data_IF_317457069796
#
_entry.id   IF_317457069796
#
_cell.length_a   1.000
_cell.length_b   1.000
_cell.length_c   1.000
_cell.angle_alpha   90.00
_cell.angle_beta   90.00
_cell.angle_gamma   90.00
#
_symmetry.space_group_name_H-M   'P 1'
#
loop_
_entity.id
_entity.type
_entity.pdbx_description
1 polymer ?
#
# COMPACT_ATOMS: atom_id res chain seq x y z
N UNK A 1 -0.45 11.79 -62.95
CA UNK A 1 -1.66 12.52 -62.11
C UNK A 1 -1.40 11.39 -60.65
N UNK A 2 -0.92 11.63 -60.05
CA UNK A 2 -0.71 10.87 -58.97
C UNK A 2 -1.70 11.32 -57.47
N UNK A 3 -2.55 10.44 -57.06
CA UNK A 3 -3.52 10.81 -56.05
C UNK A 3 -2.37 10.59 -55.05
N UNK A 4 -2.47 11.19 -53.63
CA UNK A 4 -1.78 11.17 -52.68
C UNK A 4 -2.61 10.68 -51.85
N UNK A 5 -2.37 9.75 -51.69
CA UNK A 5 -2.98 8.71 -50.34
C UNK A 5 -2.88 9.11 -49.25
N UNK A 6 -3.68 9.83 -48.46
CA UNK A 6 -3.37 10.49 -46.90
C UNK A 6 -3.51 8.82 -45.80
N UNK A 7 -2.31 8.23 -45.54
CA UNK A 7 -2.40 7.01 -44.49
C UNK A 7 -2.66 7.48 -43.12
N UNK A 8 -3.93 8.00 -42.77
CA UNK A 8 -4.41 8.16 -41.28
C UNK A 8 -4.26 6.63 -40.36
N UNK A 9 -3.03 6.87 -40.09
CA UNK A 9 -3.09 5.57 -38.72
C UNK A 9 -3.54 6.17 -37.37
N UNK A 10 -4.67 5.05 -37.20
CA UNK A 10 -5.66 5.64 -36.02
C UNK A 10 -4.59 4.30 -35.23
N UNK A 11 -3.93 5.45 -34.08
CA UNK A 11 -3.16 4.94 -32.85
C UNK A 11 -4.39 4.70 -32.43
N UNK A 12 -5.28 3.24 -32.25
CA UNK A 12 -5.97 3.05 -31.05
C UNK A 12 -4.88 3.37 -29.86
N UNK A 13 -5.27 3.98 -28.97
CA UNK A 13 -5.17 3.04 -27.46
C UNK A 13 -5.77 2.84 -27.19
N UNK A 14 -5.41 1.16 -26.81
CA UNK A 14 -6.86 0.61 -25.61
C UNK A 14 -6.21 1.11 -24.69
N UNK A 15 -7.58 1.52 -23.74
CA UNK A 15 -6.83 1.36 -22.59
C UNK A 15 -6.70 0.39 -21.62
N UNK A 16 -5.31 0.44 -21.00
CA UNK A 16 -4.89 -0.99 -20.62
C UNK A 16 -5.72 -1.10 -18.93
N UNK A 17 -6.59 -2.04 -19.56
CA UNK A 17 -7.63 -2.16 -18.42
C UNK A 17 -6.36 -3.38 -17.29
N UNK A 18 -6.39 -2.45 -16.45
CA UNK A 18 -5.44 -2.69 -15.04
C UNK A 18 -6.44 -3.51 -14.14
N UNK A 19 -6.89 -5.14 -15.03
CA UNK A 19 -7.35 -5.97 -14.43
C UNK A 19 -6.82 -6.24 -12.30
N UNK A 20 -7.69 -6.20 -11.62
CA UNK A 20 -7.46 -6.25 -10.30
C UNK A 20 -7.06 -7.94 -10.46
N UNK A 21 -5.49 -8.10 -9.75
CA UNK A 21 -5.35 -9.33 -9.52
C UNK A 21 -6.26 -10.37 -8.74
N UNK A 22 -6.53 -11.24 -9.24
CA UNK A 22 -7.17 -12.20 -8.28
C UNK A 22 -6.49 -13.17 -7.41
N UNK A 23 -6.35 -13.11 -6.02
CA UNK A 23 -5.82 -13.88 -5.04
C UNK A 23 -6.72 -15.12 -4.42
N UNK A 24 -5.99 -15.98 -4.01
CA UNK A 24 -6.82 -17.27 -3.36
C UNK A 24 -5.79 -17.51 -1.80
N UNK A 25 -6.57 -17.85 -0.66
CA UNK A 25 -6.45 -18.18 0.37
C UNK A 25 -6.94 -19.70 0.82
N UNK A 26 -6.46 -20.73 1.37
CA UNK A 26 -6.55 -21.90 1.88
C UNK A 26 -7.03 -21.86 3.38
N UNK A 27 -8.21 -21.62 3.94
CA UNK A 27 -8.05 -21.64 5.33
C UNK A 27 -8.22 -23.18 5.74
N UNK A 28 -7.39 -23.91 6.44
CA UNK A 28 -7.55 -25.71 6.77
C UNK A 28 -8.10 -25.24 8.52
N UNK A 29 -9.15 -25.61 8.43
CA UNK A 29 -9.89 -25.30 9.93
C UNK A 29 -9.23 -26.66 10.58
N UNK A 30 -8.37 -27.69 10.26
CA UNK A 30 -8.21 -29.00 11.06
C UNK A 30 -6.82 -28.22 11.64
N UNK A 31 -6.20 -27.45 11.15
CA UNK A 31 -4.97 -26.43 11.98
C UNK A 31 -5.05 -25.77 13.16
N UNK A 32 -6.72 -25.32 12.85
CA UNK A 32 -6.69 -23.93 14.41
C UNK A 32 -6.45 -24.63 15.70
N UNK A 33 -5.84 -24.40 16.16
CA UNK A 33 -5.73 -24.43 17.72
C UNK A 33 -6.37 -23.67 18.94
N UNK A 34 -6.71 -22.27 18.24
CA UNK A 34 -7.43 -21.52 19.65
C UNK A 34 -8.13 -20.55 18.41
N UNK A 35 -9.41 -21.06 17.71
CA UNK A 35 -10.38 -20.34 17.65
C UNK A 35 -11.35 -19.62 18.62
N UNK A 36 -11.07 -18.37 18.62
CA UNK A 36 -12.00 -17.11 19.69
C UNK A 36 -12.87 -16.75 19.55
N UNK A 37 -14.04 -17.32 18.25
CA UNK A 37 -14.68 -16.67 17.73
C UNK A 37 -14.55 -15.76 16.36
N UNK A 38 -13.56 -15.65 16.39
CA UNK A 38 -12.67 -14.57 14.96
C UNK A 38 -10.76 -15.35 14.79
N UNK A 39 -11.32 -15.51 13.89
CA UNK A 39 -9.93 -15.91 13.02
C UNK A 39 -9.63 -15.11 11.82
N UNK A 40 -7.94 -15.30 12.00
CA UNK A 40 -7.45 -13.67 10.62
C UNK A 40 -6.47 -14.72 9.68
N UNK A 41 -6.14 -14.62 8.65
CA UNK A 41 -5.16 -15.29 8.02
C UNK A 41 -4.95 -14.59 6.68
N UNK A 42 -3.64 -13.31 6.98
CA UNK A 42 -3.70 -12.72 6.00
C UNK A 42 -4.77 -11.07 5.90
N UNK A 43 -5.17 -10.40 5.03
CA UNK A 43 -6.63 -9.94 4.86
C UNK A 43 -7.94 -10.63 5.05
N UNK A 44 -8.00 -11.95 4.84
CA UNK A 44 -9.71 -12.51 5.70
C UNK A 44 -9.77 -13.01 7.05
N UNK A 45 -10.65 -12.77 7.22
CA UNK A 45 -11.46 -12.67 8.59
C UNK A 45 -13.03 -13.78 8.61
N UNK A 46 -12.46 -14.69 9.16
CA UNK A 46 -13.45 -15.77 9.83
C UNK A 46 -14.04 -15.24 11.06
N UNK A 47 -15.53 -15.45 11.31
CA UNK A 47 -16.12 -14.84 12.54
C UNK A 47 -17.27 -15.86 12.85
N UNK A 48 -17.68 -16.50 13.79
CA UNK A 48 -18.65 -17.19 14.01
C UNK A 48 -19.25 -16.68 15.34
N UNK A 49 -20.83 -16.79 15.41
CA UNK A 49 -21.43 -15.71 16.17
C UNK A 49 -22.94 -16.76 16.07
N UNK A 50 -23.26 -17.04 17.22
CA UNK A 50 -24.51 -17.61 17.57
C UNK A 50 -26.00 -16.36 16.77
N UNK A 51 -26.93 -17.47 16.84
CA UNK A 51 -28.16 -16.42 16.46
C UNK A 51 -28.58 -15.21 17.17
N UNK A 52 -28.11 -14.77 18.21
CA UNK A 52 -28.06 -13.78 19.02
C UNK A 52 -26.94 -12.85 17.91
N UNK A 53 -26.47 -12.84 17.59
CA UNK A 53 -25.23 -12.23 17.10
C UNK A 53 -23.68 -11.97 17.79
N UNK A 54 -23.77 -12.92 18.89
CA UNK A 54 -22.62 -13.25 19.54
C UNK A 54 -21.63 -13.98 19.09
N UNK A 55 -19.98 -13.47 19.51
CA UNK A 55 -19.57 -14.60 19.24
C UNK A 55 -19.42 -15.40 20.22
N UNK A 56 -18.53 -16.55 19.46
CA UNK A 56 -18.31 -17.85 20.20
C UNK A 56 -17.11 -18.88 19.80
N UNK A 57 -16.71 -19.52 21.16
CA UNK A 57 -15.70 -20.30 20.31
C UNK A 57 -16.45 -21.61 19.85
N UNK A 58 -15.99 -21.69 18.61
CA UNK A 58 -16.46 -23.02 17.55
C UNK A 58 -15.62 -24.12 18.14
N UNK A 59 -16.37 -25.14 18.14
CA UNK A 59 -15.99 -26.71 18.65
C UNK A 59 -15.37 -27.35 17.49
N UNK A 60 -14.40 -28.00 17.90
CA UNK A 60 -13.75 -28.97 16.57
C UNK A 60 -13.49 -30.45 16.99
N UNK A 61 -14.06 -31.40 16.09
CA UNK A 61 -14.16 -32.45 16.26
C UNK A 61 -13.27 -33.19 15.29
N UNK A 62 -12.66 -34.53 15.81
CA UNK A 62 -11.93 -35.52 15.42
C UNK A 62 -11.12 -35.60 15.87
N UNK A 63 -9.88 -36.30 15.08
CA UNK A 63 -8.62 -36.23 15.86
C UNK A 63 -7.97 -35.57 14.90
N UNK A 64 -6.70 -35.57 15.63
CA UNK A 64 -5.45 -34.36 15.16
C UNK A 64 -5.32 -34.53 13.60
N UNK A 65 -5.29 -35.42 12.50
CA UNK A 65 -5.63 -35.59 10.84
C UNK A 65 -6.87 -35.24 10.33
N UNK A 66 -8.25 -35.27 10.81
CA UNK A 66 -9.73 -35.71 10.76
C UNK A 66 -10.50 -34.97 11.59
N UNK A 67 -9.36 -33.41 11.99
CA UNK A 67 -10.76 -32.54 12.52
C UNK A 67 -11.59 -31.91 11.74
N UNK A 68 -12.49 -31.63 12.24
CA UNK A 68 -13.52 -30.67 12.15
C UNK A 68 -14.06 -29.16 12.85
N UNK A 69 -14.32 -28.23 11.99
CA UNK A 69 -14.94 -27.20 12.61
C UNK A 69 -16.60 -27.65 12.68
N UNK A 70 -17.37 -27.99 14.11
CA UNK A 70 -18.85 -27.74 14.57
C UNK A 70 -19.50 -26.60 14.00
N UNK A 71 -19.90 -26.20 13.26
CA UNK A 71 -20.94 -25.36 12.88
C UNK A 71 -22.54 -26.04 13.42
N UNK A 72 -22.97 -24.96 14.33
CA UNK A 72 -24.21 -25.72 14.60
C UNK A 72 -25.21 -25.16 13.95
N UNK A 73 -26.63 -25.58 13.90
CA UNK A 73 -27.71 -24.86 12.98
C UNK A 73 -28.19 -23.67 12.96
N UNK A 74 -27.88 -23.17 14.69
CA UNK A 74 -28.30 -22.03 14.79
C UNK A 74 -27.58 -20.92 14.51
N UNK A 75 -26.17 -21.08 13.97
CA UNK A 75 -24.92 -20.22 14.32
C UNK A 75 -24.76 -19.70 12.93
N UNK A 76 -24.22 -18.52 12.53
CA UNK A 76 -23.70 -17.52 11.74
C UNK A 76 -21.99 -17.57 11.39
N UNK A 77 -21.49 -18.29 10.13
CA UNK A 77 -20.47 -18.24 9.64
C UNK A 77 -20.29 -16.81 8.89
N UNK A 78 -19.59 -15.69 9.41
CA UNK A 78 -19.00 -14.50 8.71
C UNK A 78 -18.04 -14.97 7.85
N UNK A 79 -18.07 -14.60 6.49
CA UNK A 79 -16.22 -14.38 6.03
C UNK A 79 -16.53 -12.97 5.40
N UNK A 80 -15.06 -11.99 5.77
CA UNK A 80 -15.22 -10.93 5.11
C UNK A 80 -13.36 -10.60 5.39
N UNK A 81 -13.23 -9.37 4.93
CA UNK A 81 -11.69 -9.03 4.69
C UNK A 81 -11.21 -7.82 4.84
N UNK A 82 -10.36 -7.12 4.65
CA UNK A 82 -10.09 -5.49 4.69
C UNK A 82 -9.99 -5.17 3.16
N UNK A 83 -10.61 -4.62 2.64
CA UNK A 83 -10.60 -3.59 1.14
C UNK A 83 -10.52 -4.78 0.23
N UNK A 84 -11.36 -6.48 0.59
CA UNK A 84 -11.38 -6.65 -0.37
C UNK A 84 -13.15 -7.22 -1.22
N UNK A 85 -12.56 -7.85 -2.47
CA UNK A 85 -14.45 -8.47 -2.89
C UNK A 85 -14.21 -10.01 -2.87
N UNK A 86 -15.11 -10.01 -2.34
CA UNK A 86 -14.87 -11.84 -2.74
C UNK A 86 -15.33 -12.61 -4.39
N UNK A 87 -14.89 -13.45 -4.76
CA UNK A 87 -14.79 -13.54 -6.33
C UNK A 87 -15.53 -15.05 -5.79
N UNK A 88 -14.82 -16.18 -5.27
CA UNK A 88 -15.34 -17.22 -4.87
C UNK A 88 -14.79 -18.04 -3.78
N UNK A 89 -15.79 -18.70 -2.71
CA UNK A 89 -15.69 -19.38 -1.71
C UNK A 89 -16.04 -21.00 -2.05
N UNK A 90 -15.18 -21.46 -1.85
CA UNK A 90 -15.35 -23.02 -1.52
C UNK A 90 -15.09 -23.72 -0.14
N UNK A 91 -15.86 -24.31 -0.23
CA UNK A 91 -16.04 -25.53 1.61
C UNK A 91 -16.44 -26.92 1.44
N UNK A 92 -15.13 -27.05 2.37
CA UNK A 92 -14.75 -28.41 2.12
C UNK A 92 -15.28 -28.72 3.29
N UNK A 93 -16.78 -29.69 3.41
CA UNK A 93 -17.09 -30.28 4.37
C UNK A 93 -17.58 -32.08 4.50
N UNK A 94 -17.85 -32.33 5.79
CA UNK A 94 -17.51 -33.80 6.24
C UNK A 94 -19.37 -34.28 5.53
N UNK A 95 -19.28 -35.05 5.10
CA UNK A 95 -21.16 -35.60 4.58
C UNK A 95 -22.02 -35.04 3.91
N UNK A 96 -22.78 -35.96 3.26
CA UNK A 96 -23.97 -35.25 2.21
C UNK A 96 -25.55 -35.05 2.74
N UNK A 97 -25.49 -34.35 3.84
CA UNK A 97 -26.61 -34.31 4.54
C UNK A 97 -27.30 -32.85 4.87
N UNK A 98 -26.51 -31.92 4.49
CA UNK A 98 -26.77 -30.42 4.88
C UNK A 98 -26.51 -29.50 3.41
N UNK A 99 -27.50 -28.41 4.05
CA UNK A 99 -27.28 -27.58 2.26
C UNK A 99 -26.90 -25.96 3.58
N UNK A 100 -26.11 -25.60 3.09
CA UNK A 100 -25.32 -24.28 3.40
C UNK A 100 -26.66 -22.94 2.90
N UNK A 101 -27.04 -22.11 3.91
CA UNK A 101 -27.38 -20.90 3.37
C UNK A 101 -26.37 -19.70 3.46
N UNK A 102 -26.82 -18.81 2.60
CA UNK A 102 -26.20 -17.78 2.53
C UNK A 102 -27.23 -17.02 3.01
N UNK A 103 -27.10 -16.02 4.13
CA UNK A 103 -28.14 -15.27 4.29
C UNK A 103 -27.80 -13.92 3.41
N UNK A 104 -26.32 -13.42 3.44
CA UNK A 104 -25.63 -12.18 3.29
C UNK A 104 -24.67 -12.39 2.13
N UNK A 105 -24.75 -11.42 0.84
CA UNK A 105 -25.91 -10.73 0.22
C UNK A 105 -26.99 -11.07 -0.37
N UNK A 106 -27.26 -12.04 -0.43
CA UNK A 106 -28.56 -13.17 -1.31
C UNK A 106 -28.68 -13.86 -0.01
N UNK A 107 -29.95 -14.02 -0.25
CA UNK A 107 -30.72 -15.04 0.79
C UNK A 107 -30.93 -16.52 -0.66
N UNK A 108 -29.45 -16.85 -0.38
CA UNK A 108 -29.35 -18.46 -1.49
C UNK A 108 -29.32 -19.50 -0.84
N UNK A 109 -29.59 -20.80 -1.17
CA UNK A 109 -29.54 -21.89 -0.55
C UNK A 109 -28.67 -22.31 -1.73
N UNK A 110 -27.31 -23.01 -1.11
CA UNK A 110 -25.80 -23.51 -1.74
C UNK A 110 -26.69 -25.12 -2.02
N UNK A 111 -27.34 -25.54 -3.32
CA UNK A 111 -26.67 -26.81 -3.61
C UNK A 111 -25.74 -27.27 -3.97
N UNK A 112 -25.53 -28.66 -3.10
CA UNK A 112 -24.45 -29.59 -3.82
C UNK A 112 -24.24 -29.54 -5.23
N UNK A 113 -23.62 -28.99 -6.20
CA UNK A 113 -23.58 -29.29 -7.18
C UNK A 113 -22.52 -29.33 -7.84
N UNK A 114 -21.17 -30.38 -7.06
CA UNK A 114 -20.05 -31.03 -7.38
C UNK A 114 -19.82 -32.23 -6.32
N UNK A 115 -20.61 -33.33 -6.67
CA UNK A 115 -20.50 -34.70 -5.94
C UNK A 115 -19.23 -35.16 -6.75
N UNK A 116 -17.94 -34.52 -6.71
CA UNK A 116 -17.01 -35.32 -7.28
C UNK A 116 -16.98 -36.57 -6.14
N UNK A 117 -17.71 -37.76 -5.97
CA UNK A 117 -16.93 -38.69 -5.73
C UNK A 117 -15.77 -39.45 -6.16
N UNK A 118 -14.69 -38.87 -5.38
CA UNK A 118 -13.39 -39.88 -5.37
C UNK A 118 -13.73 -40.81 -4.43
N UNK A 119 -13.97 -42.44 -4.62
CA UNK A 119 -14.62 -43.24 -3.78
C UNK A 119 -13.16 -43.44 -3.02
N UNK A 120 -13.03 -42.59 -2.29
CA UNK A 120 -11.86 -42.36 -0.98
C UNK A 120 -12.19 -41.23 0.29
N UNK A 121 -13.00 -40.09 -0.64
CA UNK A 121 -12.73 -38.48 0.01
C UNK A 121 -14.50 -38.73 0.40
N UNK A 122 -14.73 -38.53 1.53
CA UNK A 122 -15.93 -38.51 2.48
C UNK A 122 -16.24 -36.72 2.64
N UNK A 123 -15.83 -35.81 1.63
CA UNK A 123 -15.98 -34.35 1.67
C UNK A 123 -17.11 -34.08 0.35
N UNK A 124 -17.94 -32.81 1.01
CA UNK A 124 -19.06 -32.29 0.28
C UNK A 124 -18.28 -30.69 -0.28
N UNK A 125 -18.28 -30.67 -1.39
CA UNK A 125 -17.96 -29.24 -1.90
C UNK A 125 -19.12 -28.51 -2.12
N UNK A 126 -19.29 -26.88 -1.53
CA UNK A 126 -19.81 -26.02 -1.70
C UNK A 126 -19.15 -25.01 -2.35
N UNK A 127 -19.81 -24.41 -3.80
CA UNK A 127 -18.93 -22.99 -4.24
C UNK A 127 -19.62 -22.04 -4.31
N UNK A 128 -19.47 -21.07 -4.42
CA UNK A 128 -20.17 -19.99 -4.69
C UNK A 128 -19.45 -19.10 -5.54
N UNK A 129 -19.94 -19.07 -6.65
CA UNK A 129 -19.35 -18.44 -8.12
C UNK A 129 -19.49 -17.06 -7.86
N UNK A 130 -18.67 -16.06 -8.56
CA UNK A 130 -18.68 -14.66 -8.58
C UNK A 130 -19.54 -13.93 -9.35
N UNK A 131 -20.79 -14.46 -9.24
CA UNK A 131 -22.17 -13.57 -9.77
C UNK A 131 -22.63 -12.67 -9.65
N UNK A 132 -22.08 -12.15 -8.09
CA UNK A 132 -22.68 -10.87 -6.63
C UNK A 132 -20.99 -11.23 -5.86
N UNK A 133 -20.33 -10.01 -6.68
CA UNK A 133 -19.15 -9.58 -5.50
C UNK A 133 -19.23 -9.09 -4.27
N UNK A 134 -19.16 -9.56 -3.45
CA UNK A 134 -19.18 -8.79 -2.01
C UNK A 134 -18.14 -8.94 -1.14
N UNK A 135 -18.27 -8.35 -0.01
CA UNK A 135 -17.26 -7.97 0.94
C UNK A 135 -17.59 -8.79 2.22
N UNK A 136 -18.89 -9.20 2.39
CA UNK A 136 -18.43 -9.73 3.14
C UNK A 136 -20.36 -11.11 2.91
N UNK A 137 -19.45 -11.99 3.30
CA UNK A 137 -20.87 -13.75 3.36
C UNK A 137 -20.87 -13.67 4.62
N UNK A 138 -22.40 -14.14 5.07
CA UNK A 138 -22.90 -14.25 6.02
C UNK A 138 -23.66 -15.87 5.73
N UNK A 139 -23.38 -17.07 6.16
CA UNK A 139 -24.06 -18.18 5.92
C UNK A 139 -24.06 -18.83 7.11
N UNK A 140 -25.87 -20.04 6.97
CA UNK A 140 -25.93 -20.80 8.11
C UNK A 140 -26.01 -21.89 7.63
N UNK A 141 -26.45 -22.45 8.44
CA UNK A 141 -27.10 -24.29 8.14
C UNK A 141 -28.33 -23.83 7.52
N UNK A 142 -29.39 -24.87 6.90
CA UNK A 142 -30.45 -25.17 6.08
C UNK A 142 -31.35 -25.84 7.44
N UNK A 143 -30.89 -26.88 7.64
CA UNK A 143 -30.97 -28.14 8.60
C UNK A 143 -31.06 -27.99 9.73
N UNK A 144 -31.46 -28.75 11.13
CA UNK A 144 -31.33 -28.47 11.97
C UNK A 144 -30.49 -29.39 12.50
N UNK A 145 -29.31 -29.75 11.41
CA UNK A 145 -27.97 -30.44 11.90
C UNK A 145 -27.05 -29.75 11.94
N UNK A 146 -25.64 -30.22 12.51
CA UNK A 146 -24.56 -29.75 12.40
C UNK A 146 -24.04 -29.48 11.11
N UNK A 147 -22.98 -28.39 10.51
CA UNK A 147 -22.15 -28.73 9.44
C UNK A 147 -20.78 -28.86 9.63
N UNK A 148 -20.00 -29.62 9.32
CA UNK A 148 -18.55 -30.04 9.72
C UNK A 148 -17.73 -29.69 8.64
N UNK A 149 -17.27 -28.61 8.51
CA UNK A 149 -15.81 -28.06 7.97
C UNK A 149 -14.71 -28.25 7.89
N UNK A 150 -13.95 -28.76 6.80
CA UNK A 150 -12.70 -29.36 7.18
C UNK A 150 -11.71 -27.96 6.75
N UNK A 151 -12.10 -27.36 5.47
CA UNK A 151 -11.40 -26.20 4.96
C UNK A 151 -12.40 -25.42 4.30
N UNK A 152 -11.95 -24.46 3.86
CA UNK A 152 -12.37 -23.24 3.33
C UNK A 152 -11.27 -22.40 2.34
N UNK A 153 -11.67 -22.88 0.77
CA UNK A 153 -10.83 -22.25 0.10
C UNK A 153 -11.76 -20.89 -0.76
N UNK A 154 -11.12 -19.38 -0.33
CA UNK A 154 -11.43 -18.32 -0.60
C UNK A 154 -10.61 -17.76 -1.99
N UNK A 155 -11.09 -16.94 -2.81
CA UNK A 155 -10.59 -16.47 -4.46
C UNK A 155 -10.99 -14.94 -3.82
N UNK A 156 -10.38 -13.80 -3.74
CA UNK A 156 -10.74 -12.41 -3.74
C UNK A 156 -9.94 -11.26 -4.29
N UNK A 157 -10.48 -10.53 -5.14
CA UNK A 157 -9.52 -9.24 -5.27
C UNK A 157 -9.58 -8.19 -4.42
N UNK A 158 -8.20 -7.54 -4.58
CA UNK A 158 -8.26 -6.06 -3.81
C UNK A 158 -9.33 -5.20 -4.17
N UNK A 159 -10.27 -4.49 -3.31
CA UNK A 159 -10.21 -3.09 -4.09
C UNK A 159 -9.34 -2.58 -4.34
N UNK A 160 -9.22 -1.20 -5.14
CA UNK A 160 -7.98 -0.23 -4.94
C UNK A 160 -7.87 0.63 -3.73
N UNK A 161 -6.51 0.81 -3.51
CA UNK A 161 -6.81 1.52 -2.79
C UNK A 161 -6.40 3.19 -2.89
N UNK A 162 -6.95 4.30 -2.02
CA UNK A 162 -7.55 5.57 -3.09
C UNK A 162 -6.70 6.37 -1.87
N UNK A 163 -5.81 6.74 -2.82
CA UNK A 163 -4.95 7.80 -2.27
C UNK A 163 -5.15 9.52 -2.52
N UNK A 164 -5.06 10.28 -1.19
CA UNK A 164 -5.45 11.80 -2.09
C UNK A 164 -4.07 12.64 -1.84
N UNK A 165 -3.74 13.27 -2.73
CA UNK A 165 -2.67 14.33 -3.10
C UNK A 165 -3.14 15.53 -2.82
N UNK A 166 -2.66 16.34 -1.72
CA UNK A 166 -3.06 17.60 -1.50
C UNK A 166 -2.49 18.99 -2.34
N UNK A 167 -2.80 20.13 -2.03
CA UNK A 167 -1.78 20.99 -2.99
C UNK A 167 -0.51 21.28 -2.73
N UNK A 168 -0.16 20.42 -1.57
CA UNK A 168 1.92 20.37 -1.29
C UNK A 168 2.24 19.48 -2.49
N UNK A 169 1.44 18.94 -3.36
CA UNK A 169 1.84 17.94 -4.69
C UNK A 169 2.52 16.60 -4.30
N UNK A 170 2.49 16.66 -3.05
CA UNK A 170 3.48 15.22 -2.67
C UNK A 170 2.98 14.67 -1.01
N UNK A 171 2.70 13.54 -1.12
CA UNK A 171 2.58 12.71 -0.21
C UNK A 171 3.40 11.60 0.48
N UNK A 172 3.36 10.57 1.68
CA UNK A 172 3.93 9.60 1.93
C UNK A 172 3.17 8.46 1.42
N UNK A 173 3.83 7.00 1.03
CA UNK A 173 2.99 5.82 1.06
C UNK A 173 3.50 4.57 1.51
N UNK A 174 3.08 3.74 2.33
CA UNK A 174 3.96 2.74 2.69
C UNK A 174 2.23 1.45 2.93
N UNK A 175 3.17 -0.10 2.54
CA UNK A 175 2.25 -0.89 2.83
C UNK A 175 3.13 -1.79 3.02
N UNK A 176 3.08 -2.86 4.64
CA UNK A 176 4.35 -3.69 4.61
C UNK A 176 4.14 -5.45 3.97
N UNK A 177 2.71 -5.26 3.63
CA UNK A 177 2.15 -6.77 2.79
C UNK A 177 1.83 -6.95 1.33
N UNK A 178 1.71 -5.28 0.81
CA UNK A 178 1.17 -5.43 -0.44
C UNK A 178 2.43 -4.25 -1.23
N UNK A 179 2.41 -5.05 -2.70
CA UNK A 179 2.58 -4.38 -3.63
C UNK A 179 1.72 -3.72 -4.37
N UNK A 180 2.12 -2.49 -5.09
CA UNK A 180 1.58 -1.64 -5.71
C UNK A 180 1.51 -1.24 -6.70
N UNK A 181 0.51 -0.52 -8.01
CA UNK A 181 1.09 -0.64 -9.52
C UNK A 181 0.60 0.94 -9.10
N UNK A 182 1.88 1.83 -9.76
CA UNK A 182 1.85 3.22 -9.67
C UNK A 182 0.81 3.51 -10.65
N UNK A 183 -0.28 4.49 -10.50
CA UNK A 183 -1.34 4.90 -11.55
C UNK A 183 -0.40 5.89 -12.16
N UNK A 184 -1.35 6.07 -13.23
CA UNK A 184 -1.37 7.58 -14.23
C UNK A 184 -1.36 8.66 -13.41
N UNK A 185 -0.17 9.54 -13.48
CA UNK A 185 -0.29 11.09 -13.02
C UNK A 185 0.56 11.39 -11.96
N UNK A 186 1.19 9.98 -11.55
CA UNK A 186 1.65 9.40 -10.21
C UNK A 186 3.32 9.20 -10.64
N UNK A 187 4.19 9.68 -9.99
CA UNK A 187 5.46 9.75 -9.86
C UNK A 187 6.10 9.27 -7.89
N UNK A 188 6.43 8.01 -8.16
CA UNK A 188 6.60 7.38 -6.56
C UNK A 188 8.50 7.59 -6.46
N UNK A 189 8.79 7.78 -5.85
CA UNK A 189 9.93 8.07 -4.78
C UNK A 189 10.91 7.21 -3.99
N UNK A 190 11.41 6.55 -3.80
CA UNK A 190 12.38 6.07 -2.68
C UNK A 190 14.02 7.57 -2.34
N UNK A 191 14.32 7.76 -1.34
CA UNK A 191 15.05 8.12 -1.17
C UNK A 191 16.41 8.06 -0.40
N UNK A 192 17.66 8.45 -0.53
CA UNK A 192 18.80 8.42 0.63
C UNK A 192 19.52 9.77 0.89
N UNK A 193 20.05 9.20 2.13
CA UNK A 193 21.06 10.47 2.03
C UNK A 193 22.64 10.74 1.74
N UNK A 194 23.08 11.49 1.55
CA UNK A 194 24.33 11.81 0.34
C UNK A 194 24.84 12.93 1.16
N UNK A 195 25.86 13.33 1.78
CA UNK A 195 26.90 13.97 2.34
C UNK A 195 25.42 14.98 3.14
N UNK A 196 24.82 14.74 3.87
CA UNK A 196 23.88 15.27 4.70
C UNK A 196 22.97 15.75 4.00
N UNK A 197 22.79 15.43 2.82
CA UNK A 197 21.34 15.73 2.19
C UNK A 197 20.53 14.79 1.15
N UNK A 198 19.25 15.15 1.36
CA UNK A 198 18.35 14.02 1.19
C UNK A 198 17.96 14.07 -0.51
N UNK A 199 18.59 12.85 -1.16
CA UNK A 199 18.86 12.86 -2.48
C UNK A 199 17.62 12.06 -3.04
N UNK A 200 16.83 12.07 -4.05
CA UNK A 200 15.87 10.76 -4.50
C UNK A 200 17.04 9.53 -5.43
N UNK A 201 16.58 8.60 -4.91
CA UNK A 201 17.67 7.03 -5.47
C UNK A 201 16.93 6.42 -6.03
N UNK A 202 15.68 5.47 -6.07
CA UNK A 202 14.73 4.85 -7.26
C UNK A 202 13.60 5.74 -7.05
N UNK A 203 13.31 5.75 -8.77
CA UNK A 203 12.27 5.81 -9.21
C UNK A 203 11.25 5.05 -9.64
N UNK A 204 9.81 4.92 -9.72
CA UNK A 204 8.80 4.15 -9.70
C UNK A 204 7.48 5.14 -10.98
N UNK A 205 7.50 4.79 -12.01
CA UNK A 205 6.91 5.85 -13.00
C UNK A 205 5.41 5.18 -13.08
N UNK A 206 4.25 5.11 -14.33
CA UNK A 206 3.35 4.70 -13.96
C UNK A 206 3.51 3.30 -14.48
N UNK A 207 2.42 2.23 -14.04
CA UNK A 207 2.66 1.26 -14.14
C UNK A 207 3.77 0.14 -13.83
N UNK A 208 4.85 0.73 -12.94
CA UNK A 208 5.87 0.23 -12.31
C UNK A 208 5.53 -0.13 -10.86
N UNK A 209 5.75 -1.15 -9.89
CA UNK A 209 5.53 -1.87 -9.18
C UNK A 209 6.64 -1.31 -7.92
N UNK A 210 6.06 -0.22 -7.13
CA UNK A 210 6.45 -0.41 -5.78
C UNK A 210 6.30 -1.45 -4.91
N UNK A 211 6.82 -2.35 -4.56
CA UNK A 211 7.37 -3.33 -3.50
C UNK A 211 6.83 -3.23 -2.64
N UNK A 212 6.35 -4.16 -1.76
CA UNK A 212 5.82 -4.48 -0.26
C UNK A 212 6.99 -4.25 0.79
N UNK A 213 6.50 -3.48 1.38
CA UNK A 213 7.69 -2.94 2.27
C UNK A 213 8.71 -1.77 2.12
N UNK A 214 8.34 -1.25 0.81
CA UNK A 214 9.06 -0.18 0.51
C UNK A 214 8.10 0.96 0.57
N UNK A 215 8.89 2.20 1.47
CA UNK A 215 8.18 3.61 1.85
C UNK A 215 9.02 4.16 0.51
N UNK A 216 7.88 5.02 0.20
CA UNK A 216 7.78 6.25 -0.81
C UNK A 216 7.20 7.59 -0.63
N UNK A 217 8.21 8.31 -1.17
CA UNK A 217 7.37 9.95 -1.47
C UNK A 217 6.39 9.63 -2.69
N UNK A 218 5.42 9.67 -2.72
CA UNK A 218 4.41 10.44 -4.24
C UNK A 218 4.08 11.30 -4.50
N UNK A 219 4.92 11.74 -5.75
CA UNK A 219 4.70 13.29 -6.97
C UNK A 219 3.63 13.31 -7.69
N UNK A 220 2.86 13.97 -7.37
CA UNK A 220 1.27 14.25 -8.32
C UNK A 220 0.77 15.07 -8.28
N UNK A 221 0.12 15.84 -9.16
CA UNK A 221 -0.95 17.12 -8.74
C UNK A 221 -2.36 16.40 -7.83
N UNK A 222 -2.61 17.90 -7.27
CA UNK A 222 -3.89 17.52 -6.43
C UNK A 222 -4.54 16.87 -6.82
N UNK A 223 -5.27 15.54 -6.08
CA UNK A 223 -6.33 15.06 -6.52
C UNK A 223 -6.57 13.75 -5.74
N UNK A 224 -6.80 12.39 -6.11
CA UNK A 224 -7.60 11.56 -5.76
C UNK A 224 -6.57 10.41 -6.97
N UNK A 225 -6.12 9.16 -6.60
CA UNK A 225 -5.81 8.17 -6.96
C UNK A 225 -5.69 7.10 -6.64
N UNK A 226 -5.80 6.06 -7.39
CA UNK A 226 -5.70 4.16 -7.34
C UNK A 226 -5.14 3.81 -7.36
N UNK A 227 -4.47 2.94 -6.54
CA UNK A 227 -3.47 2.04 -6.49
C UNK A 227 -4.09 0.77 -6.59
N UNK A 228 -3.87 -0.28 -7.23
CA UNK A 228 -4.46 -1.24 -7.67
C UNK A 228 -3.28 -2.43 -6.72
N UNK A 229 -3.34 -2.93 -5.84
CA UNK A 229 -2.66 -3.95 -5.16
C UNK A 229 -2.00 -4.95 -6.29
N UNK A 230 -1.09 -6.12 -6.36
CA UNK A 230 -0.34 -6.93 -7.30
C UNK A 230 0.32 -8.02 -6.63
N UNK A 231 0.14 -9.22 -6.52
CA UNK A 231 1.15 -10.10 -6.63
C UNK A 231 2.65 -10.22 -7.03
N UNK A 232 2.65 -9.30 -8.13
CA UNK A 232 4.12 -9.55 -8.53
C UNK A 232 4.84 -8.24 -7.70
N UNK A 233 6.27 -9.06 -7.81
CA UNK A 233 7.53 -8.20 -7.54
C UNK A 233 7.87 -7.05 -7.81
N UNK A 234 8.26 -5.77 -7.10
CA UNK A 234 9.08 -4.70 -8.30
C UNK A 234 10.37 -5.22 -7.52
N UNK A 235 11.08 -3.37 -7.72
CA UNK A 235 12.76 -3.45 -7.44
C UNK A 235 12.37 -2.94 -6.32
N UNK A 236 13.03 -3.67 -5.49
CA UNK A 236 13.44 -2.94 -3.97
C UNK A 236 15.07 -2.06 -4.17
N UNK A 237 14.74 -1.11 -3.46
CA UNK A 237 15.88 0.31 -3.70
C UNK A 237 16.66 -0.52 -2.18
N UNK A 238 17.75 -0.36 -1.88
CA UNK A 238 18.60 -1.12 -0.74
C UNK A 238 18.68 0.55 0.29
N UNK A 239 19.47 1.47 -0.50
CA UNK A 239 19.82 2.58 -0.32
C UNK A 239 18.17 3.40 0.41
N UNK A 240 17.46 2.86 0.08
CA UNK A 240 16.47 3.64 1.01
C UNK A 240 15.94 4.13 2.09
N UNK A 241 16.38 5.15 2.43
CA UNK A 241 16.36 5.49 4.47
C UNK A 241 14.74 5.47 4.90
N UNK A 242 13.89 5.47 3.97
CA UNK A 242 12.65 5.72 4.44
C UNK A 242 12.33 4.70 5.06
N UNK A 243 11.36 4.92 5.85
CA UNK A 243 10.54 3.69 6.60
C UNK A 243 9.04 4.09 6.96
N UNK A 244 8.11 2.96 7.05
CA UNK A 244 6.80 3.49 7.46
C UNK A 244 6.12 2.17 8.05
N UNK A 245 5.01 2.11 8.67
CA UNK A 245 3.95 1.93 9.15
C UNK A 245 2.67 0.99 9.30
N UNK A 246 1.95 0.32 9.37
CA UNK A 246 0.67 -0.13 8.72
C UNK A 246 -0.06 0.73 9.56
N UNK A 247 -0.17 0.48 10.72
CA UNK A 247 -0.48 1.22 12.01
C UNK A 247 -0.12 2.31 12.23
N UNK A 248 -0.68 3.49 13.18
CA UNK A 248 -0.32 4.48 13.86
C UNK A 248 0.41 3.79 14.69
N UNK A 249 2.21 3.76 15.06
CA UNK A 249 3.11 3.53 15.97
C UNK A 249 4.02 4.64 15.99
N UNK A 250 4.72 4.06 17.15
CA UNK A 250 6.26 5.29 17.51
C UNK A 250 7.27 4.60 16.17
N UNK A 251 7.68 5.54 15.76
CA UNK A 251 8.88 5.29 14.97
C UNK A 251 10.19 5.03 15.32
N UNK A 252 10.42 3.88 14.80
CA UNK A 252 11.78 3.21 14.80
C UNK A 252 12.81 3.03 14.00
N UNK A 253 14.00 2.47 14.21
CA UNK A 253 14.74 1.88 13.05
C UNK A 253 15.82 2.63 12.77
N UNK A 254 15.97 4.09 13.74
CA UNK A 254 17.39 5.11 13.93
C UNK A 254 17.24 5.47 14.68
N UNK A 255 18.07 6.67 14.74
CA UNK A 255 18.73 7.56 15.81
C UNK A 255 17.88 8.88 16.21
N UNK A 256 17.69 9.16 14.95
CA UNK A 256 16.94 10.79 14.70
C UNK A 256 16.36 10.52 13.31
N UNK A 257 14.92 10.92 13.78
CA UNK A 257 13.37 10.78 12.67
C UNK A 257 12.98 12.42 12.57
N UNK A 258 12.58 11.76 11.22
CA UNK A 258 11.66 13.36 10.82
C UNK A 258 10.40 12.63 10.30
N UNK A 259 9.59 13.66 10.23
CA UNK A 259 8.49 13.41 9.78
C UNK A 259 8.36 14.36 8.13
N UNK A 260 6.97 13.49 7.52
CA UNK A 260 6.82 14.10 6.21
C UNK A 260 5.94 15.62 6.94
N UNK A 261 6.44 16.51 6.39
CA UNK A 261 5.18 18.02 6.96
C UNK A 261 5.57 19.06 5.60
N UNK A 262 4.74 20.11 5.82
CA UNK A 262 5.15 21.59 5.36
C UNK A 262 5.76 22.16 6.83
N UNK A 263 6.75 22.50 6.43
CA UNK A 263 7.38 24.10 7.68
C UNK A 263 7.89 25.31 6.51
N UNK A 264 8.93 25.89 7.34
CA UNK A 264 9.11 27.39 6.76
C UNK A 264 9.90 27.37 5.33
N UNK A 265 10.33 25.92 5.58
CA UNK A 265 11.28 25.90 4.40
C UNK A 265 10.65 24.62 2.91
N UNK A 266 9.54 25.11 3.27
CA UNK A 266 8.40 24.32 2.74
C UNK A 266 7.99 22.76 2.69
N UNK A 267 7.47 21.85 1.71
CA UNK A 267 7.51 20.09 2.30
C UNK A 267 8.84 19.56 2.31
N UNK A 268 8.54 19.06 2.93
CA UNK A 268 10.05 17.68 3.80
C UNK A 268 9.76 17.24 4.68
N UNK A 269 10.84 16.53 4.77
CA UNK A 269 11.28 16.35 6.31
C UNK A 269 11.48 17.03 7.09
N UNK A 270 10.95 17.27 8.78
CA UNK A 270 11.29 17.84 9.42
C UNK A 270 10.98 17.04 11.11
N UNK A 271 12.16 17.29 11.97
CA UNK A 271 11.94 17.04 13.21
C UNK A 271 10.87 17.14 13.91
N UNK A 272 9.85 16.30 14.41
CA UNK A 272 8.61 16.70 15.26
C UNK A 272 8.63 16.68 16.39
N UNK A 273 9.84 16.18 17.36
CA UNK A 273 9.98 16.23 18.66
C UNK A 273 11.40 16.89 18.94
N UNK A 274 12.27 17.42 19.89
CA UNK A 274 13.63 18.24 19.87
C UNK A 274 14.72 17.24 19.29
N UNK A 275 15.28 17.53 19.10
CA UNK A 275 17.09 16.49 18.46
C UNK A 275 16.26 15.53 17.74
N UNK A 276 15.14 15.33 16.97
CA UNK A 276 14.62 14.24 16.17
C UNK A 276 14.12 13.25 16.76
N UNK A 277 14.15 12.77 18.40
CA UNK A 277 13.07 11.63 19.29
C UNK A 277 12.31 11.54 18.03
N UNK A 278 12.26 10.16 18.62
CA UNK A 278 11.23 9.66 18.24
C UNK A 278 9.33 9.92 18.46
N UNK A 279 8.80 9.94 17.19
CA UNK A 279 7.47 10.29 17.31
C UNK A 279 6.07 8.83 17.30
N UNK A 280 5.18 9.43 16.97
CA UNK A 280 3.92 9.08 16.76
C UNK A 280 3.93 9.08 15.00
N UNK A 281 4.13 7.77 14.53
CA UNK A 281 3.78 7.87 12.70
C UNK A 281 2.48 7.72 12.66
N UNK A 282 1.51 8.22 11.63
CA UNK A 282 0.79 7.48 10.99
C UNK A 282 0.31 6.54 10.52
N UNK A 283 -1.13 5.51 10.21
CA UNK A 283 -0.81 4.46 8.96
C UNK A 283 -0.61 5.00 7.67
N UNK A 284 0.30 4.11 7.40
CA UNK A 284 0.63 3.81 5.84
C UNK A 284 1.21 5.15 5.57
N UNK A 285 2.11 6.11 6.30
CA UNK A 285 2.92 6.80 6.14
C UNK A 285 4.48 6.66 6.45
N UNK A 286 4.96 7.61 5.65
CA UNK A 286 6.55 7.17 5.72
C UNK A 286 7.06 8.58 6.39
N UNK A 287 8.37 8.20 6.91
CA UNK A 287 9.15 8.94 7.67
C UNK A 287 10.50 8.56 7.22
N UNK A 288 11.68 9.51 8.12
CA UNK A 288 13.14 9.12 8.06
C UNK A 288 13.47 8.45 9.37
N UNK A 289 14.30 7.40 8.82
CA UNK A 289 14.98 6.98 10.15
C UNK A 289 16.24 6.97 9.81
N UNK A 290 17.56 7.86 10.64
CA UNK A 290 18.22 8.34 10.01
C UNK A 290 19.45 7.81 10.85
N UNK A 291 20.89 7.08 10.84
CA UNK A 291 21.41 6.68 12.02
C UNK A 291 23.10 7.80 11.18
N UNK A 292 23.34 8.91 11.96
CA UNK A 292 24.49 9.84 11.01
C UNK A 292 25.81 9.27 11.39
N UNK A 293 26.81 9.20 10.73
CA UNK A 293 28.01 8.52 10.88
C UNK A 293 28.25 9.43 12.55
N UNK A 294 29.80 8.98 13.15
CA UNK A 294 30.22 9.12 14.12
C UNK A 294 31.04 10.70 14.25
N UNK A 295 31.63 10.66 12.64
CA UNK A 295 31.79 12.29 12.54
C UNK A 295 31.39 13.05 11.73
N UNK A 296 29.90 13.13 11.75
CA UNK A 296 29.10 14.00 11.22
C UNK A 296 29.00 15.21 12.32
N UNK A 297 29.03 16.37 11.33
CA UNK A 297 28.16 17.59 12.08
C UNK A 297 27.34 17.25 12.95
N UNK A 298 26.47 18.04 13.46
CA UNK A 298 25.17 17.59 13.95
C UNK A 298 24.29 17.43 13.41
N UNK A 299 22.94 16.71 13.43
CA UNK A 299 22.30 16.66 12.44
C UNK A 299 21.25 17.63 12.14
N UNK A 300 20.52 17.71 10.72
CA UNK A 300 20.17 19.20 10.71
C UNK A 300 18.47 18.38 10.82
N UNK A 301 17.56 19.77 11.38
CA UNK A 301 16.64 19.60 11.95
C UNK A 301 15.55 19.29 10.59
N UNK A 302 15.69 19.55 9.31
CA UNK A 302 15.18 19.23 8.02
C UNK A 302 15.85 18.42 7.03
N UNK A 303 15.16 17.94 6.22
CA UNK A 303 15.89 17.57 4.76
C UNK A 303 14.27 18.36 4.04
N UNK A 304 14.73 19.50 3.07
CA UNK A 304 14.15 19.67 2.14
C UNK A 304 14.39 19.14 0.62
N UNK A 305 12.77 18.61 -0.21
CA UNK A 305 13.27 17.94 -1.73
C UNK A 305 14.08 19.23 -2.42
N UNK A 306 14.81 18.43 -2.72
CA UNK A 306 15.92 19.28 -3.86
C UNK A 306 14.89 19.79 -5.02
N UNK A 307 14.41 20.35 -5.41
CA UNK A 307 13.61 21.21 -6.82
C UNK A 307 15.11 21.20 -7.82
N UNK A 308 15.09 20.96 -8.57
CA UNK A 308 15.89 20.93 -9.58
C UNK A 308 16.28 22.37 -9.96
N UNK A 309 16.15 23.23 -9.19
CA UNK A 309 16.39 24.59 -9.36
C UNK A 309 17.71 25.23 -8.62
N UNK A 310 17.92 23.99 -7.74
CA UNK A 310 19.42 23.94 -6.92
C UNK A 310 20.66 23.93 -7.95
N UNK A 311 21.14 25.37 -8.19
CA UNK A 311 22.44 25.73 -8.80
C UNK A 311 22.86 25.08 -7.93
N UNK A 312 24.12 24.28 -7.50
CA UNK A 312 24.74 23.79 -6.85
C UNK A 312 25.52 25.08 -6.02
N UNK A 313 25.06 24.81 -4.66
CA UNK A 313 25.82 26.15 -3.76
C UNK A 313 27.70 25.40 -4.16
N UNK A 314 27.84 25.40 -5.06
CA UNK A 314 29.74 25.71 -4.91
C UNK A 314 30.20 26.20 -3.27
N UNK A 315 30.34 24.94 -2.55
CA UNK A 315 30.64 25.52 -1.17
C UNK A 315 32.07 25.97 -2.27
N UNK A 316 31.94 27.48 -2.41
CA UNK A 316 33.41 28.59 -2.17
C UNK A 316 34.08 28.10 -0.52
N UNK A 317 34.89 27.43 -0.62
CA UNK A 317 35.75 27.15 0.41
C UNK A 317 36.59 28.67 0.95
N UNK A 318 36.54 28.95 1.90
CA UNK A 318 37.55 30.38 2.55
C UNK A 318 38.55 30.47 1.23
N UNK A 319 38.17 31.93 0.39
CA UNK A 319 39.44 32.30 -0.09
C UNK A 319 38.92 33.95 0.29
N UNK A 320 39.58 34.31 1.17
CA UNK A 320 39.99 35.77 1.72
C UNK A 320 40.56 36.24 0.33
N UNK A 321 40.00 36.97 -0.60
CA UNK A 321 40.89 37.59 -1.29
C UNK A 321 39.32 38.64 -2.05
N UNK A 322 39.01 39.86 -2.05
CA UNK A 322 38.22 40.86 -2.56
C UNK A 322 38.16 40.79 -4.21
N UNK A 323 36.96 40.02 -4.76
CA UNK A 323 36.83 39.77 -5.93
C UNK A 323 35.18 39.79 -5.89
N UNK A 324 34.17 40.87 -5.37
CA UNK A 324 33.07 41.05 -5.37
C UNK A 324 32.19 41.08 -6.97
N UNK A 325 32.72 40.08 -7.75
CA UNK A 325 32.00 39.93 -8.95
C UNK A 325 30.25 40.05 -8.97
N UNK A 326 29.76 40.62 -9.61
CA UNK A 326 28.48 41.08 -10.03
C UNK A 326 28.03 40.46 -11.39
N UNK A 327 26.73 39.58 -11.02
CA UNK A 327 26.36 38.91 -12.87
C UNK A 327 24.99 39.46 -13.03
N UNK A 328 24.65 39.24 -14.53
CA UNK A 328 23.05 39.51 -14.38
C UNK A 328 22.40 38.43 -14.80
N UNK A 329 21.49 38.30 -14.57
CA UNK A 329 20.48 37.05 -15.14
C UNK A 329 21.11 35.95 -16.12
N UNK A 330 21.65 36.74 -17.25
CA UNK A 330 22.32 35.51 -18.18
C UNK A 330 23.69 35.35 -17.74
N UNK A 331 24.52 35.69 -16.46
CA UNK A 331 25.42 34.94 -16.00
C UNK A 331 26.61 35.47 -16.66
N UNK A 332 26.33 36.76 -17.01
CA UNK A 332 27.39 37.76 -17.25
C UNK A 332 28.09 39.04 -16.30
N UNK A 333 29.11 38.87 -16.10
CA UNK A 333 29.85 39.64 -15.33
C UNK A 333 29.43 41.43 -15.42
N UNK A 334 28.87 41.59 -14.56
CA UNK A 334 28.38 43.22 -15.13
C UNK A 334 29.04 44.55 -13.97
N UNK A 335 29.26 45.67 -14.53
CA UNK A 335 29.75 46.75 -13.64
C UNK A 335 28.80 46.65 -12.47
N UNK A 336 29.43 47.58 -11.37
CA UNK A 336 28.92 47.89 -9.82
C UNK A 336 27.73 49.21 -10.30
N UNK A 337 27.80 49.68 -11.50
CA UNK A 337 27.02 50.50 -12.31
C UNK A 337 25.43 50.16 -13.40
N UNK A 338 25.90 48.28 -13.22
CA UNK A 338 24.56 47.74 -13.74
C UNK A 338 23.47 47.98 -12.99
N UNK A 339 22.37 48.85 -13.90
CA UNK A 339 20.68 48.45 -13.29
C UNK A 339 19.94 47.23 -13.84
N UNK A 340 19.13 46.71 -12.67
CA UNK A 340 18.52 45.71 -13.37
C UNK A 340 18.67 44.48 -11.85
N UNK A 341 17.89 43.05 -12.38
CA UNK A 341 18.12 41.77 -11.40
C UNK A 341 19.75 41.72 -11.12
N UNK A 342 20.63 42.15 -10.46
CA UNK A 342 21.68 41.69 -10.46
C UNK A 342 22.17 39.96 -9.55
N UNK A 343 23.18 39.33 -9.76
CA UNK A 343 23.81 38.19 -8.66
C UNK A 343 25.13 38.59 -7.99
N UNK A 344 24.66 38.65 -6.44
CA UNK A 344 26.43 38.94 -6.13
C UNK A 344 26.41 37.72 -5.12
N UNK A 345 27.04 37.22 -4.49
CA UNK A 345 27.65 35.83 -3.82
C UNK A 345 26.22 35.24 -3.57
N UNK A 346 25.43 34.50 -4.60
CA UNK A 346 24.53 33.37 -4.72
C UNK A 346 22.81 34.30 -4.50
N UNK A 347 23.15 35.40 -3.92
CA UNK A 347 22.20 36.15 -3.99
C UNK A 347 21.52 37.17 -5.04
N UNK A 348 20.53 37.52 -5.28
CA UNK A 348 19.62 38.64 -6.30
C UNK A 348 19.31 39.62 -5.91
N UNK A 349 19.50 40.68 -6.14
CA UNK A 349 19.27 41.92 -5.34
C UNK A 349 18.61 43.11 -6.78
N UNK A 350 17.44 43.83 -6.79
CA UNK A 350 17.18 44.51 -7.72
C UNK A 350 18.01 45.98 -7.52
N UNK A 351 18.53 45.92 -8.14
CA UNK A 351 19.52 47.47 -8.59
C UNK A 351 18.57 48.49 -9.27
N UNK A 352 18.42 49.25 -8.93
CA UNK A 352 17.58 50.78 -9.41
C UNK A 352 17.96 51.76 -9.84
#
# INVERSE_FOLDING_TARGET
>A
MFKNLKLCVFIFFLPIVCYAQVFSEKIDLSNISNFKGVYKQGDIILEVSNSNGMPYSPVFLGDKDDRFFRFQSTDELHISGNNIRLKEVVFTCQKKHFDLKIIKPFNKVLKNKDNVENKNIKYSFYRLDGSSLCSKLILTSVTTRDVYIKSIKIVYEYLPLTISISEAKRATLYYSDKSLVVPAGIVAWTYKIVNNSLEKSHRYNRNDIIPNGTAVVLEANKGTYEFVVTAKTGVKDKDNVLKGSDQEEETKGGQIYYAFRGGINGVGFYWMNEDGHSFKNGAHKAYIAYNPPATSASAKPFFAFNTATNIHSLSISDRRGEDESIYNLAGQRVSKDYKGIIIMNGKKYLKK
#
